data_IF_020549101413
#
_entry.id   IF_020549101413
#
_cell.length_a   1.000
_cell.length_b   1.000
_cell.length_c   1.000
_cell.angle_alpha   90.00
_cell.angle_beta   90.00
_cell.angle_gamma   90.00
#
_symmetry.space_group_name_H-M   'P 1'
#
loop_
_entity.id
_entity.type
_entity.pdbx_description
1 polymer ?
#
# COMPACT_ATOMS: atom_id res chain seq x y z
N UNK A 1 -1.48 11.65 1.89
CA UNK A 1 -3.02 11.14 1.54
C UNK A 1 -4.13 11.34 2.82
N UNK A 2 -3.50 10.89 3.67
CA UNK A 2 -4.02 11.76 5.25
C UNK A 2 -5.44 12.85 4.67
N UNK A 3 -4.58 13.85 4.39
CA UNK A 3 -5.85 15.44 4.05
C UNK A 3 -6.60 14.96 3.32
N UNK A 4 -6.49 14.16 1.78
CA UNK A 4 -7.24 14.02 0.78
C UNK A 4 -8.14 12.83 1.40
N UNK A 5 -8.31 11.86 2.63
CA UNK A 5 -9.07 11.18 2.97
C UNK A 5 -10.06 11.88 4.04
N UNK A 6 -9.47 12.90 4.77
CA UNK A 6 -9.92 13.51 5.90
C UNK A 6 -11.12 14.75 4.97
N UNK A 7 -10.63 14.92 4.10
CA UNK A 7 -11.17 16.22 3.40
C UNK A 7 -12.55 15.43 2.03
N UNK A 8 -12.08 13.83 1.56
CA UNK A 8 -12.86 13.30 0.68
C UNK A 8 -12.37 13.76 -0.75
N UNK A 9 -11.37 14.44 -0.64
CA UNK A 9 -10.04 15.67 -1.72
C UNK A 9 -9.43 14.34 -2.62
N UNK A 10 -9.98 14.27 -3.85
CA UNK A 10 -8.82 13.35 -4.42
C UNK A 10 -8.11 14.22 -5.16
N UNK A 11 -8.21 15.16 -5.58
CA UNK A 11 -7.79 16.25 -6.85
C UNK A 11 -5.76 15.97 -6.57
N UNK A 12 -5.42 15.88 -7.60
CA UNK A 12 -4.09 15.24 -8.17
C UNK A 12 -3.85 13.71 -7.78
N UNK A 13 -4.77 12.90 -7.89
CA UNK A 13 -4.43 11.43 -7.75
C UNK A 13 -4.70 11.02 -9.10
N UNK A 14 -3.08 10.56 -10.00
CA UNK A 14 -3.16 10.24 -11.42
C UNK A 14 -3.81 9.10 -11.82
N UNK A 15 -3.76 8.23 -10.71
CA UNK A 15 -4.11 6.70 -11.23
C UNK A 15 -4.92 6.07 -9.52
N UNK A 16 -6.43 5.53 -10.50
CA UNK A 16 -7.12 4.71 -9.25
C UNK A 16 -7.45 3.93 -9.49
N UNK A 17 -7.53 2.87 -8.89
CA UNK A 17 -8.57 1.14 -9.49
C UNK A 17 -9.33 0.63 -8.02
N UNK A 18 -10.51 0.30 -8.30
CA UNK A 18 -11.06 -0.16 -7.59
C UNK A 18 -11.27 -1.66 -8.26
N UNK A 19 -10.66 -2.41 -6.96
CA UNK A 19 -10.62 -4.06 -6.81
C UNK A 19 -11.84 -4.87 -7.02
N UNK A 20 -12.12 -6.04 -7.57
CA UNK A 20 -13.24 -6.63 -7.89
C UNK A 20 -12.57 -7.60 -6.66
N UNK A 21 -13.76 -8.62 -6.01
CA UNK A 21 -13.22 -9.49 -4.85
C UNK A 21 -12.49 -10.91 -5.00
N UNK A 22 -12.56 -11.00 -6.54
CA UNK A 22 -10.98 -11.72 -7.15
C UNK A 22 -9.65 -11.02 -6.24
N UNK A 23 -9.47 -9.68 -7.03
CA UNK A 23 -8.65 -8.92 -6.88
C UNK A 23 -8.13 -8.37 -5.39
N UNK A 24 -9.26 -8.61 -4.54
CA UNK A 24 -8.67 -8.47 -3.09
C UNK A 24 -8.65 -9.45 -2.42
N UNK A 25 -8.70 -10.25 -2.63
CA UNK A 25 -8.52 -11.98 -2.83
C UNK A 25 -6.56 -12.18 -2.64
N UNK A 26 -6.62 -11.68 -4.12
CA UNK A 26 -4.74 -11.50 -4.40
C UNK A 26 -4.37 -11.11 -3.75
N UNK A 27 -4.54 -9.59 -3.38
CA UNK A 27 -4.42 -8.35 -2.81
C UNK A 27 -3.73 -9.25 -1.00
N UNK A 28 -4.73 -9.74 -0.73
CA UNK A 28 -4.73 -10.30 0.63
C UNK A 28 -3.63 -11.35 1.06
N UNK A 29 -3.63 -12.52 -0.67
CA UNK A 29 -2.81 -13.55 -0.35
C UNK A 29 -1.58 -12.83 -0.38
N UNK A 30 -0.85 -11.78 -1.07
CA UNK A 30 -0.18 -11.19 -0.92
C UNK A 30 0.73 -10.57 0.25
N UNK A 31 -0.36 -9.69 0.79
CA UNK A 31 -0.08 -9.10 2.21
C UNK A 31 0.08 -10.22 3.10
N UNK A 32 -0.86 -11.01 3.16
CA UNK A 32 -0.47 -11.97 4.45
C UNK A 32 0.89 -13.24 4.17
N UNK A 33 0.59 -13.58 3.13
CA UNK A 33 1.17 -15.28 2.75
C UNK A 33 2.43 -14.74 2.08
N UNK A 34 2.86 -13.29 1.79
CA UNK A 34 4.53 -13.34 1.47
C UNK A 34 5.64 -13.65 2.54
N UNK A 35 5.41 -13.25 3.66
CA UNK A 35 6.41 -13.04 5.00
C UNK A 35 6.08 -14.26 5.62
N UNK A 36 5.14 -14.56 5.95
CA UNK A 36 4.67 -16.29 6.64
C UNK A 36 6.00 -17.37 6.08
N UNK A 37 6.09 -17.18 4.16
CA UNK A 37 7.00 -17.85 3.88
C UNK A 37 8.60 -18.18 3.86
N UNK A 38 9.18 -16.84 4.61
CA UNK A 38 10.09 -16.56 5.23
C UNK A 38 10.36 -16.20 6.87
N UNK A 39 11.42 -16.87 7.26
CA UNK A 39 11.66 -16.71 8.60
C UNK A 39 12.18 -15.53 8.69
N UNK A 40 11.58 -14.58 9.42
CA UNK A 40 11.85 -13.41 9.43
C UNK A 40 13.03 -12.35 10.43
N UNK A 41 13.98 -12.19 9.22
CA UNK A 41 15.49 -11.31 9.67
C UNK A 41 14.69 -9.69 9.91
N UNK A 42 15.02 -8.76 10.78
CA UNK A 42 14.96 -7.28 11.05
C UNK A 42 14.94 -6.56 9.58
N UNK A 43 14.54 -5.71 9.23
CA UNK A 43 14.53 -4.63 8.22
C UNK A 43 15.00 -3.55 8.56
N UNK A 44 15.78 -3.10 8.55
CA UNK A 44 15.88 -1.46 8.24
C UNK A 44 15.46 -0.45 7.51
N UNK A 45 14.15 0.33 8.17
CA UNK A 45 13.85 1.00 7.59
C UNK A 45 14.75 2.08 7.35
N UNK A 46 14.63 2.47 5.92
CA UNK A 46 15.41 3.87 5.42
C UNK A 46 14.64 4.89 6.35
N UNK A 47 15.66 5.83 7.04
CA UNK A 47 14.96 6.98 7.54
C UNK A 47 14.13 8.28 7.06
N UNK A 48 13.61 7.47 5.34
CA UNK A 48 12.62 8.48 4.59
C UNK A 48 11.32 7.72 4.29
N UNK A 49 10.24 8.61 4.43
CA UNK A 49 9.25 8.45 3.75
C UNK A 49 8.06 9.34 3.80
N UNK A 50 8.32 9.08 2.24
CA UNK A 50 7.23 10.05 1.26
C UNK A 50 6.68 9.02 0.14
N UNK A 51 5.33 8.77 0.59
CA UNK A 51 4.80 7.92 0.24
C UNK A 51 3.89 8.68 -1.27
N UNK A 52 3.58 7.68 -2.43
CA UNK A 52 3.01 8.04 -3.28
C UNK A 52 2.39 7.25 -3.85
N UNK A 53 1.37 6.07 -2.93
CA UNK A 53 0.91 5.10 -3.18
C UNK A 53 -0.09 4.85 -1.94
N UNK A 54 -1.46 4.84 -2.30
CA UNK A 54 -2.28 3.93 -1.21
C UNK A 54 -3.11 2.60 -1.63
N UNK A 55 -3.39 2.09 -0.35
CA UNK A 55 -4.61 1.20 -0.56
C UNK A 55 -5.72 2.03 0.35
N UNK A 56 -7.10 2.11 -0.23
CA UNK A 56 -8.31 2.97 0.64
C UNK A 56 -9.23 1.69 1.01
N UNK A 57 -9.38 1.44 2.18
CA UNK A 57 -10.54 0.30 2.41
C UNK A 57 -11.66 1.22 2.92
N UNK A 58 -13.46 0.89 2.33
CA UNK A 58 -14.39 1.48 1.87
C UNK A 58 -15.03 0.47 3.26
N UNK A 59 -16.18 1.13 3.43
CA UNK A 59 -17.27 0.46 3.79
C UNK A 59 -18.48 0.72 3.23
N UNK A 60 -19.39 0.05 3.59
CA UNK A 60 -20.55 -0.40 3.14
C UNK A 60 -21.73 1.06 2.51
N UNK A 61 -20.90 2.03 3.50
CA UNK A 61 -21.75 3.18 3.04
C UNK A 61 -20.57 4.29 2.08
N UNK A 62 -19.86 3.78 1.35
CA UNK A 62 -18.42 4.25 0.99
C UNK A 62 -17.64 5.28 1.77
N UNK A 63 -17.51 5.08 3.34
CA UNK A 63 -16.61 5.88 3.71
C UNK A 63 -15.37 5.11 3.98
N UNK A 64 -14.13 5.78 3.99
CA UNK A 64 -13.03 5.29 3.98
C UNK A 64 -12.91 5.28 5.87
N UNK A 65 -12.73 3.63 5.65
CA UNK A 65 -12.17 3.70 7.61
C UNK A 65 -10.66 3.00 7.66
N UNK A 66 -10.10 2.87 6.47
CA UNK A 66 -8.89 2.87 7.31
C UNK A 66 -8.14 2.85 5.51
N UNK A 67 -6.72 3.22 5.39
CA UNK A 67 -5.99 3.44 4.52
C UNK A 67 -4.25 3.11 5.05
N UNK A 68 -3.29 2.21 3.92
CA UNK A 68 -2.30 2.04 3.84
C UNK A 68 -1.51 2.96 2.62
N UNK A 69 -0.49 4.10 3.76
CA UNK A 69 0.20 4.91 2.63
C UNK A 69 1.60 4.14 2.41
N UNK A 70 2.28 3.98 1.26
CA UNK A 70 3.27 3.13 0.80
C UNK A 70 3.85 4.12 0.28
N UNK A 71 5.01 3.60 0.01
CA UNK A 71 6.39 4.45 -0.18
C UNK A 71 7.49 2.94 -0.74
N UNK A 72 7.38 2.91 -1.90
CA UNK A 72 7.84 1.41 -2.48
C UNK A 72 9.84 1.79 -2.62
N UNK A 73 9.82 2.84 -3.18
CA UNK A 73 11.16 3.53 -2.44
C UNK A 73 12.11 3.71 -1.61
N UNK A 74 11.24 3.98 -0.16
CA UNK A 74 11.36 3.53 0.99
C UNK A 74 12.06 2.48 1.46
N UNK A 75 10.94 1.05 1.15
CA UNK A 75 10.61 0.14 1.74
C UNK A 75 9.68 0.45 3.08
N UNK A 76 9.29 1.21 3.02
CA UNK A 76 7.67 1.59 4.09
C UNK A 76 6.38 1.44 3.88
N UNK A 77 5.65 1.03 4.91
CA UNK A 77 4.14 1.93 4.59
C UNK A 77 3.84 1.95 6.11
N UNK A 78 2.84 3.00 6.15
CA UNK A 78 2.28 3.59 7.03
C UNK A 78 0.93 2.82 7.31
N UNK A 79 -0.05 2.76 8.53
CA UNK A 79 -1.28 2.58 8.28
C UNK A 79 -2.26 3.81 9.00
N UNK A 80 -3.52 4.10 9.13
CA UNK A 80 -4.67 4.22 9.00
C UNK A 80 -5.62 3.47 9.32
N UNK A 81 -6.32 2.92 10.98
CA UNK A 81 -5.60 3.24 12.13
C UNK A 81 -4.71 2.59 12.08
N UNK A 82 -3.25 3.01 13.52
CA UNK A 82 -2.03 2.78 13.24
C UNK A 82 -2.18 1.65 13.63
N UNK A 83 -0.60 0.98 13.46
CA UNK A 83 -0.26 -0.55 13.50
C UNK A 83 -1.25 -1.84 12.73
N UNK A 84 -1.51 -1.21 12.02
CA UNK A 84 -2.73 -2.59 11.56
C UNK A 84 -1.36 -3.72 10.63
N UNK A 85 -0.56 -3.31 10.18
CA UNK A 85 0.43 -4.20 9.74
C UNK A 85 1.85 -4.32 10.35
N UNK A 86 1.87 -4.18 12.20
CA UNK A 86 2.99 -4.30 12.57
C UNK A 86 3.88 -5.48 12.10
N UNK A 87 3.42 -6.71 12.48
CA UNK A 87 4.82 -7.90 11.80
C UNK A 87 4.81 -7.67 10.47
N UNK A 88 3.93 -7.36 9.31
CA UNK A 88 3.98 -6.84 7.65
C UNK A 88 4.98 -5.59 7.68
N UNK A 89 5.32 -4.75 8.96
CA UNK A 89 6.07 -3.52 7.91
C UNK A 89 7.35 -3.85 8.32
N UNK A 90 7.89 -5.17 9.00
CA UNK A 90 9.44 -5.61 9.22
C UNK A 90 9.81 -6.69 7.88
N UNK A 91 8.62 -7.05 6.95
CA UNK A 91 9.16 -7.76 5.56
C UNK A 91 9.45 -7.33 4.63
N UNK A 92 10.94 -7.68 4.32
CA UNK A 92 11.64 -7.25 2.87
C UNK A 92 10.92 -7.48 1.85
N UNK A 93 10.12 -8.53 1.49
CA UNK A 93 9.65 -9.64 0.44
C UNK A 93 8.23 -8.71 0.05
N UNK A 94 7.56 -8.36 1.13
CA UNK A 94 6.38 -7.66 1.09
C UNK A 94 6.40 -6.69 -0.22
N UNK A 95 7.60 -5.70 -0.26
CA UNK A 95 6.83 -4.99 -0.95
C UNK A 95 7.62 -5.16 -2.44
N UNK A 96 8.46 -5.82 -3.12
CA UNK A 96 8.40 -6.07 -4.26
C UNK A 96 7.10 -7.11 -5.05
N UNK A 97 6.63 -7.56 -4.14
CA UNK A 97 5.34 -8.15 -4.56
C UNK A 97 4.44 -7.94 -4.39
N UNK A 98 3.98 -6.69 -3.33
CA UNK A 98 3.14 -5.68 -3.79
C UNK A 98 3.33 -4.63 -4.45
N UNK A 99 4.80 -4.42 -5.06
CA UNK A 99 4.41 -3.70 -6.30
C UNK A 99 3.82 -4.20 -7.43
N UNK A 100 4.57 -5.48 -7.70
CA UNK A 100 4.08 -6.23 -9.23
C UNK A 100 2.65 -6.54 -8.95
N UNK A 101 2.28 -6.24 -8.12
CA UNK A 101 0.58 -6.37 -7.35
C UNK A 101 -0.10 -5.10 -8.11
N UNK A 102 0.81 -3.46 -7.57
CA UNK A 102 0.03 -2.74 -8.16
C UNK A 102 0.14 -2.52 -9.87
N UNK A 103 1.23 -2.74 -10.17
CA UNK A 103 1.69 -2.51 -11.42
C UNK A 103 0.37 -3.42 -12.71
N UNK A 104 0.31 -5.03 -12.06
CA UNK A 104 -0.69 -5.49 -12.35
C UNK A 104 -1.67 -4.77 -12.74
N UNK A 105 -2.51 -3.73 -11.62
CA UNK A 105 -3.60 -3.69 -11.75
C UNK A 105 -3.32 -2.07 -11.98
N UNK A 106 -2.38 -2.02 -13.07
CA UNK A 106 -1.95 -0.50 -13.98
C UNK A 106 -2.38 0.67 -13.12
N UNK A 107 -1.39 0.77 -11.89
CA UNK A 107 -0.78 1.36 -11.23
C UNK A 107 0.37 1.93 -11.14
N UNK A 108 1.29 3.01 -11.14
CA UNK A 108 2.43 3.37 -11.82
C UNK A 108 2.55 3.02 -9.77
N UNK A 109 4.29 2.91 -9.63
CA UNK A 109 5.00 2.65 -8.07
C UNK A 109 6.07 3.61 -7.62
N UNK A 110 6.89 3.78 -9.05
CA UNK A 110 7.78 4.53 -9.02
C UNK A 110 7.38 5.96 -9.80
N UNK A 111 8.10 6.75 -9.30
CA UNK A 111 8.04 8.17 -9.69
C UNK A 111 8.93 8.58 -11.01
N UNK A 112 8.07 8.58 -12.49
CA UNK A 112 8.70 8.49 -13.89
C UNK A 112 8.30 9.73 -14.18
N UNK A 113 9.88 10.36 -14.46
CA UNK A 113 9.79 11.75 -14.37
C UNK A 113 9.54 12.24 -16.35
N UNK A 114 8.24 12.04 -16.69
CA UNK A 114 7.68 12.88 -17.66
C UNK A 114 8.02 13.65 -18.33
N UNK A 115 9.35 13.65 -18.90
CA UNK A 115 9.85 14.38 -19.82
C UNK A 115 9.10 14.83 -21.46
#
# INVERSE_FOLDING_TARGET
>A
MREAVDHSDFTGIQESRTLTLSEISELTDVIYNTCEKYNIGFVSTRGCFFPRNAILFYDENDHIFAYFEICFECSAIESSPRKMLEPLETCEYLYPELEKFFKSKGVSTQFIERK
#
